data_IF_908850765727
#
_entry.id   IF_908850765727
#
_cell.length_a   1.000
_cell.length_b   1.000
_cell.length_c   1.000
_cell.angle_alpha   90.00
_cell.angle_beta   90.00
_cell.angle_gamma   90.00
#
_symmetry.space_group_name_H-M   'P 1'
#
loop_
_entity.id
_entity.type
_entity.pdbx_description
1 polymer ?
#
# COMPACT_ATOMS: atom_id res chain seq x y z
N UNK A 1 3.37 -5.38 -10.86
CA UNK A 1 4.38 -6.22 -10.12
C UNK A 1 3.57 -6.77 -9.13
N UNK A 2 4.65 -7.63 -7.80
CA UNK A 2 3.87 -7.58 -6.77
C UNK A 2 5.56 -8.03 -5.87
N UNK A 3 5.51 -7.78 -4.55
CA UNK A 3 5.84 -7.39 -3.56
C UNK A 3 5.11 -8.29 -2.05
N UNK A 4 5.68 -8.72 -1.18
CA UNK A 4 5.43 -9.85 0.03
C UNK A 4 6.34 -9.14 0.76
N UNK A 5 6.07 -8.90 2.22
CA UNK A 5 6.57 -8.11 3.30
C UNK A 5 5.68 -9.22 4.49
N UNK A 6 6.96 -10.21 4.32
CA UNK A 6 6.43 -11.05 5.74
C UNK A 6 7.86 -11.07 7.02
N UNK A 7 7.68 -9.87 7.71
CA UNK A 7 8.49 -9.87 8.97
C UNK A 7 7.88 -10.82 10.23
N UNK A 8 9.32 -11.37 10.92
CA UNK A 8 8.80 -12.49 11.74
C UNK A 8 8.80 -11.62 12.82
N UNK A 9 7.31 -11.66 13.64
CA UNK A 9 6.86 -11.80 15.00
C UNK A 9 6.64 -10.36 15.56
N UNK A 10 5.90 -9.46 14.71
CA UNK A 10 5.59 -8.04 15.54
C UNK A 10 3.98 -7.90 15.09
N UNK A 11 3.42 -7.61 15.99
CA UNK A 11 2.15 -6.59 15.61
C UNK A 11 2.05 -5.83 14.90
N UNK A 12 1.76 -5.78 13.26
CA UNK A 12 1.29 -5.20 12.59
C UNK A 12 3.16 -4.94 11.84
N UNK A 13 3.91 -6.00 12.27
CA UNK A 13 5.56 -5.43 11.85
C UNK A 13 5.22 -5.44 9.66
N UNK A 14 4.98 -6.79 9.19
CA UNK A 14 4.50 -6.50 7.82
C UNK A 14 3.86 -5.39 7.57
N UNK A 15 2.91 -4.92 8.12
CA UNK A 15 1.87 -4.03 7.31
C UNK A 15 2.55 -2.64 7.68
N UNK A 16 3.95 -2.27 8.71
CA UNK A 16 4.66 -1.04 8.92
C UNK A 16 5.59 -1.03 7.76
N UNK A 17 6.17 -2.12 7.12
CA UNK A 17 7.70 -2.56 6.10
C UNK A 17 6.60 -2.28 5.04
N UNK A 18 5.00 -2.87 4.70
CA UNK A 18 4.47 -2.49 3.47
C UNK A 18 4.09 -0.99 3.35
N UNK A 19 3.75 -0.54 4.67
CA UNK A 19 3.64 1.14 4.53
C UNK A 19 5.19 1.92 4.11
N UNK A 20 5.99 1.30 4.64
CA UNK A 20 7.02 2.65 4.35
C UNK A 20 7.61 2.15 3.21
N UNK A 21 7.59 1.01 2.55
CA UNK A 21 7.87 0.83 1.09
C UNK A 21 7.14 1.79 0.30
N UNK A 22 5.58 1.60 0.40
CA UNK A 22 4.56 2.79 -0.16
C UNK A 22 5.08 4.08 0.12
N UNK A 23 5.43 4.61 1.33
CA UNK A 23 6.04 5.94 1.45
C UNK A 23 7.43 6.57 0.71
N UNK A 24 8.26 5.42 1.13
CA UNK A 24 9.51 5.61 -0.06
C UNK A 24 9.19 6.23 -1.13
N UNK A 25 8.28 5.85 -2.23
CA UNK A 25 7.88 6.24 -3.73
C UNK A 25 7.00 7.05 -4.10
N UNK A 26 6.12 8.06 -2.62
CA UNK A 26 4.96 8.47 -2.89
C UNK A 26 3.34 7.85 -3.41
N UNK A 27 3.87 6.62 -3.08
CA UNK A 27 2.42 5.91 -3.36
C UNK A 27 1.36 6.23 -2.04
N UNK A 28 0.03 6.25 -2.46
CA UNK A 28 -0.89 6.80 -0.85
C UNK A 28 -1.54 5.24 -0.57
N UNK A 29 -1.37 5.26 0.66
CA UNK A 29 -2.14 3.71 1.10
C UNK A 29 -3.21 3.93 1.95
N UNK A 30 -4.46 3.25 1.57
CA UNK A 30 -5.92 3.61 1.86
C UNK A 30 -5.82 3.42 3.28
N UNK A 31 -7.46 3.48 3.58
CA UNK A 31 -7.18 3.12 5.49
C UNK A 31 -7.47 2.07 5.41
N UNK A 32 -6.73 1.45 6.75
CA UNK A 32 -7.10 0.01 7.20
C UNK A 32 -8.31 -0.27 7.34
N UNK A 33 -8.84 -1.55 6.87
CA UNK A 33 -10.53 -1.75 7.26
C UNK A 33 -9.98 -3.71 7.15
N UNK A 34 -10.22 -3.91 8.58
CA UNK A 34 -10.46 -5.50 8.51
C UNK A 34 -10.87 -6.62 7.25
N UNK A 35 -9.78 -7.44 7.17
CA UNK A 35 -10.71 -8.32 6.14
C UNK A 35 -10.62 -7.87 4.70
N UNK A 36 -10.30 -6.78 4.33
CA UNK A 36 -10.46 -5.68 3.10
C UNK A 36 -9.18 -5.35 2.59
N UNK A 37 -8.78 -5.39 1.52
CA UNK A 37 -7.75 -4.52 0.78
C UNK A 37 -7.68 -2.88 0.87
N UNK A 38 -6.32 -2.69 0.32
CA UNK A 38 -6.41 -1.22 0.98
C UNK A 38 -6.26 -0.52 -0.55
N UNK A 39 -6.41 0.28 -0.96
CA UNK A 39 -6.17 1.05 -2.09
C UNK A 39 -4.96 1.60 -2.43
N UNK A 40 -4.27 1.93 -3.38
CA UNK A 40 -3.05 2.50 -3.67
C UNK A 40 -2.83 3.22 -4.63
N UNK A 41 -2.37 4.44 -4.81
CA UNK A 41 -1.95 5.30 -5.90
C UNK A 41 -0.96 6.23 -6.01
N UNK A 42 -0.38 6.19 -7.14
CA UNK A 42 0.85 6.47 -6.99
C UNK A 42 1.09 7.95 -7.29
N UNK A 43 0.63 8.57 -6.17
CA UNK A 43 0.47 9.88 -5.78
C UNK A 43 0.37 10.57 -4.33
N UNK A 44 0.77 11.19 -3.80
CA UNK A 44 -0.10 12.02 -2.20
C UNK A 44 -1.76 12.27 -2.34
N UNK A 45 -2.18 11.33 -1.95
CA UNK A 45 -3.79 11.85 -1.66
C UNK A 45 -4.52 11.11 -0.49
N UNK A 46 -5.29 11.39 0.08
CA UNK A 46 -6.18 10.62 1.05
C UNK A 46 -7.08 9.67 0.34
N UNK A 47 -7.00 8.34 0.86
CA UNK A 47 -7.57 7.07 0.37
C UNK A 47 -8.88 6.52 1.40
N UNK A 48 -10.55 6.89 1.02
CA UNK A 48 -11.19 6.30 1.92
C UNK A 48 -10.76 4.71 2.38
N UNK A 49 -11.60 3.93 3.35
CA UNK A 49 -12.01 2.54 3.67
C UNK A 49 -12.17 2.17 2.13
N UNK A 50 -11.59 0.60 1.90
CA UNK A 50 -12.41 0.16 0.50
C UNK A 50 -13.74 0.13 0.67
N UNK A 51 -14.06 -0.20 1.90
CA UNK A 51 -16.22 -0.59 1.77
C UNK A 51 -16.20 0.64 1.37
N UNK A 52 -15.92 1.74 1.35
CA UNK A 52 -16.76 3.13 1.13
C UNK A 52 -16.18 3.94 -0.07
N UNK A 53 -15.48 2.78 -1.12
CA UNK A 53 -15.22 3.65 -2.08
C UNK A 53 -15.99 2.72 -3.18
N UNK A 54 -16.58 3.62 -3.93
CA UNK A 54 -17.45 3.37 -5.09
C UNK A 54 -16.63 2.65 -6.23
N UNK A 55 -17.40 1.86 -7.23
CA UNK A 55 -16.42 0.86 -7.85
C UNK A 55 -15.58 1.71 -9.25
N UNK A 56 -16.25 2.83 -9.51
CA UNK A 56 -15.29 3.26 -10.27
C UNK A 56 -14.10 4.84 -9.47
N UNK A 57 -14.21 4.56 -8.54
CA UNK A 57 -12.98 5.03 -7.54
C UNK A 57 -12.08 3.65 -7.09
N UNK A 58 -12.51 2.50 -7.29
CA UNK A 58 -11.49 1.37 -7.10
C UNK A 58 -10.76 1.03 -7.68
N UNK A 59 -11.50 1.82 -9.10
CA UNK A 59 -10.96 1.17 -10.73
C UNK A 59 -9.73 2.20 -11.09
N UNK A 60 -9.64 3.60 -10.11
CA UNK A 60 -8.74 4.01 -10.33
C UNK A 60 -7.40 4.11 -9.81
N UNK A 61 -7.31 3.25 -8.52
CA UNK A 61 -6.09 2.61 -8.01
C UNK A 61 -5.26 1.52 -9.00
N UNK A 62 -3.98 2.46 -8.63
CA UNK A 62 -2.64 2.22 -9.38
C UNK A 62 -2.69 0.19 -8.67
N UNK A 63 -3.08 -0.03 -7.63
CA UNK A 63 -2.62 -1.33 -6.90
C UNK A 63 -3.67 -1.96 -5.53
N UNK A 64 -3.40 -3.04 -4.99
CA UNK A 64 -4.05 -2.75 -3.57
C UNK A 64 -2.95 -3.51 -2.74
N UNK A 65 -3.17 -3.00 -1.34
CA UNK A 65 -2.25 -4.21 -0.01
C UNK A 65 -3.32 -4.81 0.55
N UNK A 66 -2.83 -6.23 0.44
CA UNK A 66 -4.08 -7.20 0.98
C UNK A 66 -2.96 -7.86 1.81
N UNK A 67 -4.19 -9.00 2.32
CA UNK A 67 -3.00 -9.68 3.92
C UNK A 67 -3.48 -9.75 5.31
N UNK A 68 -2.49 -10.16 5.53
CA UNK A 68 -3.14 -10.24 7.13
C UNK A 68 -2.05 -8.67 7.73
N UNK A 69 -2.89 -7.45 7.83
CA UNK A 69 -1.94 -6.42 8.11
C UNK A 69 -1.76 -6.59 9.85
N UNK A 70 -2.24 -7.57 10.47
CA UNK A 70 -1.90 -7.88 11.71
C UNK A 70 -0.49 -9.07 12.08
N UNK A 71 -0.47 -9.96 11.73
CA UNK A 71 0.31 -11.05 11.80
C UNK A 71 1.17 -10.97 10.64
N UNK A 72 1.06 -10.48 9.46
CA UNK A 72 1.27 -10.72 8.30
C UNK A 72 0.95 -12.26 7.35
N UNK A 73 1.28 -12.50 5.96
CA UNK A 73 2.00 -11.51 5.48
C UNK A 73 1.68 -10.56 4.48
N UNK A 74 1.72 -9.31 4.54
CA UNK A 74 1.43 -8.49 3.77
C UNK A 74 1.52 -8.53 2.48
N UNK A 75 0.71 -8.36 1.61
CA UNK A 75 1.16 -8.09 -0.46
C UNK A 75 0.63 -6.98 -0.56
N UNK A 76 1.86 -6.31 -1.39
CA UNK A 76 1.38 -5.37 -2.66
C UNK A 76 1.67 -5.59 -4.12
N UNK A 77 0.07 -5.68 -4.75
CA UNK A 77 0.26 -5.36 -5.85
C UNK A 77 -0.24 -4.31 -7.21
N UNK A 78 0.66 -3.82 -7.61
CA UNK A 78 0.63 -2.40 -8.58
C UNK A 78 0.95 -2.92 -9.73
N UNK A 79 0.19 -2.01 -10.92
CA UNK A 79 0.09 -2.01 -11.82
C UNK A 79 1.37 -1.75 -12.35
N UNK A 80 1.48 -1.98 -14.22
CA UNK A 80 3.20 -1.86 -14.15
C UNK A 80 4.48 -2.75 -13.39
N UNK A 81 5.43 -1.78 -13.89
CA UNK A 81 6.33 -2.74 -13.00
C UNK A 81 7.73 -1.67 -11.63
N UNK A 82 8.28 -2.16 -11.17
CA UNK A 82 8.84 -1.81 -9.82
C UNK A 82 9.79 0.13 -10.12
N UNK A 83 10.17 -0.14 -11.90
CA UNK A 83 11.15 1.49 -11.94
C UNK A 83 9.75 2.39 -12.27
N UNK A 84 8.41 1.92 -12.69
CA UNK A 84 7.66 3.26 -12.77
C UNK A 84 7.35 3.96 -11.19
N UNK A 85 7.97 2.81 -9.65
CA UNK A 85 7.35 4.23 -8.32
C UNK A 85 9.07 3.80 -8.17
N UNK A 86 9.72 5.11 -8.51
CA UNK A 86 11.21 5.31 -8.02
C UNK A 86 11.22 5.62 -6.02
N UNK A 87 12.42 5.45 -5.83
CA UNK A 87 12.57 5.78 -4.37
C UNK A 87 12.94 7.33 -4.16
N UNK A 88 12.02 8.03 -3.59
CA UNK A 88 11.86 9.67 -3.59
C UNK A 88 13.39 9.53 -2.47
N UNK A 89 13.79 10.18 -2.73
CA UNK A 89 15.37 10.74 -1.42
C UNK A 89 14.57 11.33 -0.43
N UNK A 90 15.38 10.75 0.65
CA UNK A 90 14.71 11.52 2.07
C UNK A 90 14.23 13.02 2.17
N UNK A 91 15.42 14.11 1.46
CA UNK A 91 15.32 15.30 1.25
C UNK A 91 14.53 16.13 0.51
N UNK A 92 13.74 15.12 -0.28
CA UNK A 92 12.39 15.14 -0.46
C UNK A 92 11.37 15.07 -0.27
N UNK A 93 11.16 14.20 1.18
CA UNK A 93 9.81 13.89 1.29
C UNK A 93 9.41 14.46 2.55
N UNK A 94 8.32 15.82 2.38
CA UNK A 94 7.99 16.25 3.24
C UNK A 94 7.34 15.79 4.31
#
# INVERSE_FOLDING_TARGET
MKKVFDAPGGDFEACRDAEAWCEARDIAVGTAERDQPRGLIDHPCIIAKWSNLRPHERARMNGTMSGDMRYGPVTIELDGNEDDYPVIPERYRE
#
